data_IF_823972302290
#
_entry.id   IF_823972302290
#
_cell.length_a   1.000
_cell.length_b   1.000
_cell.length_c   1.000
_cell.angle_alpha   90.00
_cell.angle_beta   90.00
_cell.angle_gamma   90.00
#
_symmetry.space_group_name_H-M   'P 1'
#
loop_
_entity.id
_entity.type
_entity.pdbx_description
1 polymer ?
#
# COMPACT_ATOMS: atom_id res chain seq x y z
N UNK A 1 -10.88 6.00 -3.91
CA UNK A 1 -10.62 4.45 -4.18
C UNK A 1 -10.14 3.91 -2.89
N UNK A 2 -9.92 2.52 -2.51
CA UNK A 2 -9.57 2.04 -1.13
C UNK A 2 -8.06 1.80 -0.97
N UNK A 3 -7.53 1.91 -0.22
CA UNK A 3 -5.92 1.93 0.07
C UNK A 3 -6.65 0.70 1.00
N UNK A 4 -6.17 -0.97 0.52
CA UNK A 4 -5.98 -2.56 1.31
C UNK A 4 -4.75 -2.65 1.80
N UNK A 5 -4.37 -2.56 2.70
CA UNK A 5 -3.03 -2.87 3.61
C UNK A 5 -2.76 -3.94 4.66
N UNK A 6 -1.77 -5.03 4.41
CA UNK A 6 -2.49 -6.43 5.06
C UNK A 6 -0.49 -6.29 5.52
N UNK A 7 -0.33 -6.23 7.01
CA UNK A 7 0.56 -6.30 7.30
C UNK A 7 1.00 -7.60 8.35
N UNK A 8 1.46 -8.47 7.46
CA UNK A 8 2.33 -9.42 8.39
C UNK A 8 3.66 -9.73 8.61
N UNK A 9 4.15 -10.82 9.49
CA UNK A 9 4.95 -10.35 10.13
C UNK A 9 6.88 -10.54 9.31
N UNK A 10 6.66 -10.91 7.91
CA UNK A 10 7.84 -10.77 6.98
C UNK A 10 7.46 -9.73 5.90
N UNK A 11 6.31 -9.39 5.79
CA UNK A 11 5.87 -8.65 4.55
C UNK A 11 4.50 -7.99 4.70
N UNK A 12 5.04 -6.82 4.46
CA UNK A 12 3.51 -5.78 4.02
C UNK A 12 3.54 -5.32 2.69
N UNK A 13 1.93 -5.90 2.62
CA UNK A 13 1.43 -5.55 0.92
C UNK A 13 0.28 -4.53 1.22
N UNK A 14 0.82 -3.76 0.53
CA UNK A 14 -0.55 -2.34 -0.30
C UNK A 14 -1.11 -2.81 -1.81
N UNK A 15 -2.45 -2.47 -1.46
CA UNK A 15 -3.65 -2.72 -2.80
C UNK A 15 -4.03 -1.48 -2.64
N UNK A 16 -4.24 -1.17 -4.14
CA UNK A 16 -5.47 -0.49 -4.47
C UNK A 16 -6.87 -1.04 -5.21
N UNK A 17 -8.05 -0.82 -4.64
CA UNK A 17 -9.41 -1.32 -4.70
C UNK A 17 -10.13 -0.28 -5.49
N UNK A 18 -10.74 -0.14 -6.54
CA UNK A 18 -11.50 0.72 -7.21
C UNK A 18 -12.59 0.53 -6.90
N UNK A 19 -13.58 -0.77 -6.23
CA UNK A 19 -14.70 -1.13 -6.13
C UNK A 19 -15.11 -2.72 -6.71
N UNK A 20 -14.52 -2.58 -7.77
CA UNK A 20 -14.66 -3.81 -8.52
C UNK A 20 -13.40 -4.35 -9.49
N UNK A 21 -12.48 -3.86 -9.03
CA UNK A 21 -10.46 -4.24 -9.39
C UNK A 21 -9.83 -4.18 -8.64
N UNK A 22 -8.37 -4.66 -8.40
CA UNK A 22 -7.18 -4.29 -8.03
C UNK A 22 -6.10 -3.85 -9.08
N UNK A 23 -5.92 -2.55 -9.36
CA UNK A 23 -5.39 -1.78 -10.17
C UNK A 23 -3.84 -1.59 -9.44
N UNK A 24 -3.66 -2.32 -8.73
CA UNK A 24 -2.08 -2.35 -8.07
C UNK A 24 -1.80 -3.02 -6.68
N UNK A 25 -1.19 -3.78 -6.80
CA UNK A 25 -0.25 -4.47 -5.66
C UNK A 25 1.47 -4.06 -5.41
N UNK A 26 1.77 -4.00 -4.29
CA UNK A 26 3.07 -3.81 -4.09
C UNK A 26 3.61 -4.47 -2.98
N UNK A 27 4.53 -4.89 -2.62
CA UNK A 27 5.23 -6.19 -1.29
C UNK A 27 6.21 -5.14 -0.91
N UNK A 28 6.28 -4.96 0.67
CA UNK A 28 7.96 -4.57 1.01
C UNK A 28 7.97 -5.55 2.13
N UNK A 29 9.11 -5.51 2.73
CA UNK A 29 9.59 -6.62 4.15
C UNK A 29 8.80 -5.45 5.09
N UNK A 30 8.50 -6.24 5.87
CA UNK A 30 8.00 -5.50 7.56
C UNK A 30 8.85 -5.12 8.08
N UNK A 31 8.76 -3.86 8.48
CA UNK A 31 10.03 -3.27 9.28
C UNK A 31 9.39 -2.06 10.31
N UNK A 32 9.39 -2.43 11.42
CA UNK A 32 8.66 -1.56 12.78
C UNK A 32 9.70 -0.50 13.19
N UNK A 33 10.87 -0.52 12.44
CA UNK A 33 10.97 1.19 12.23
C UNK A 33 11.26 2.00 11.25
N UNK A 34 10.41 1.74 9.69
CA UNK A 34 9.76 2.41 9.13
C UNK A 34 8.59 3.28 9.54
N UNK A 35 9.05 4.85 8.95
CA UNK A 35 8.16 5.77 9.18
C UNK A 35 7.37 5.91 7.93
N UNK A 36 6.50 6.34 8.40
CA UNK A 36 5.21 6.90 7.89
C UNK A 36 5.58 7.65 6.15
N UNK A 37 6.80 8.63 6.13
CA UNK A 37 7.21 9.22 5.17
C UNK A 37 7.87 8.04 4.00
N UNK A 38 8.60 7.29 4.80
CA UNK A 38 9.70 5.74 4.07
C UNK A 38 8.54 5.32 3.48
N UNK A 39 7.34 4.93 3.98
CA UNK A 39 6.10 4.41 3.11
C UNK A 39 5.22 5.21 2.30
N UNK A 40 5.57 6.37 2.50
CA UNK A 40 4.86 7.22 1.37
C UNK A 40 6.07 7.32 0.31
N UNK A 41 7.50 7.57 0.44
CA UNK A 41 7.93 7.81 -0.37
C UNK A 41 8.39 6.39 -1.58
N UNK A 42 8.48 5.51 -0.93
CA UNK A 42 8.06 4.15 -1.46
C UNK A 42 6.94 3.91 -2.35
N UNK A 43 6.18 3.85 -1.81
CA UNK A 43 4.48 3.41 -2.59
C UNK A 43 4.10 4.66 -3.75
N UNK A 44 4.35 5.54 -3.49
CA UNK A 44 4.39 7.07 -4.20
C UNK A 44 5.09 6.71 -5.81
N UNK A 45 6.32 6.16 -5.50
CA UNK A 45 7.51 6.16 -6.09
C UNK A 45 7.02 5.00 -7.44
N UNK A 46 6.27 3.68 -6.60
CA UNK A 46 6.17 2.88 -7.69
C UNK A 46 4.13 3.14 -7.97
N UNK A 47 3.48 3.73 -7.33
CA UNK A 47 2.81 4.61 -8.38
C UNK A 47 2.81 4.98 -9.78
N UNK A 48 3.80 6.20 -9.12
CA UNK A 48 3.89 6.88 -10.48
C UNK A 48 4.91 6.46 -11.11
N UNK A 49 5.43 5.52 -11.44
CA UNK A 49 6.21 4.27 -12.20
C UNK A 49 5.03 3.77 -13.04
N UNK A 50 4.28 3.50 -12.54
CA UNK A 50 2.67 2.50 -13.13
C UNK A 50 1.59 3.49 -13.46
N UNK A 51 2.11 5.14 -13.54
CA UNK A 51 1.06 5.86 -14.03
C UNK A 51 0.06 5.67 -13.24
N UNK A 52 -0.36 5.44 -11.84
CA UNK A 52 -1.57 5.15 -11.41
C UNK A 52 -1.91 6.57 -10.50
N UNK A 53 -2.71 7.36 -11.20
CA UNK A 53 -3.04 8.02 -10.59
C UNK A 53 -4.05 7.73 -9.29
N UNK A 54 -4.43 7.82 -8.45
CA UNK A 54 -5.49 7.40 -7.44
C UNK A 54 -6.06 7.84 -6.40
N UNK A 55 -6.89 8.48 -6.61
CA UNK A 55 -7.49 9.39 -5.37
C UNK A 55 -8.23 8.66 -4.30
N UNK A 56 -7.45 8.03 -3.03
CA UNK A 56 -7.64 7.11 -1.62
C UNK A 56 -9.13 8.25 -1.40
N UNK A 57 -10.03 7.62 -1.27
CA UNK A 57 -11.10 8.08 -0.28
C UNK A 57 -11.02 7.18 1.02
N UNK A 58 -10.48 6.04 0.98
CA UNK A 58 -10.80 4.80 1.88
C UNK A 58 -9.33 4.27 2.09
N UNK A 59 -9.08 3.95 3.95
CA UNK A 59 -8.74 3.01 4.06
C UNK A 59 -8.55 1.53 4.58
N UNK A 60 -8.22 0.41 4.53
CA UNK A 60 -8.07 -0.78 5.65
C UNK A 60 -6.98 -1.37 5.87
N UNK A 61 -6.45 -1.56 7.23
CA UNK A 61 -5.26 -2.34 7.38
C UNK A 61 -5.82 -3.54 8.34
N UNK A 62 -5.21 -4.55 7.92
CA UNK A 62 -5.00 -6.05 8.96
C UNK A 62 -4.01 -5.93 9.05
N UNK A 63 -3.17 -5.97 10.59
CA UNK A 63 -1.89 -6.33 10.94
C UNK A 63 -1.94 -7.45 11.79
N UNK A 64 -0.62 -8.30 12.17
CA UNK A 64 -0.53 -9.40 12.75
C UNK A 64 1.03 -8.46 13.83
N UNK A 65 1.30 -7.68 13.34
CA UNK A 65 2.48 -7.43 13.36
C UNK A 65 2.63 -5.59 14.70
#
# INVERSE_FOLDING_TARGET
>A
MLLAIDCGNTNTVFSIWTGSEFIGTWRIATDQQRTADQYYVWLSSLMTLRKIDADITDVIISSTV
#
